data_IF_086674592052
#
_entry.id   IF_086674592052
#
_cell.length_a   1.000
_cell.length_b   1.000
_cell.length_c   1.000
_cell.angle_alpha   90.00
_cell.angle_beta   90.00
_cell.angle_gamma   90.00
#
_symmetry.space_group_name_H-M   'P 1'
#
loop_
_entity.id
_entity.type
_entity.pdbx_description
1 polymer ?
#
# COMPACT_ATOMS: atom_id res chain seq x y z
N UNK A 1 27.82 -10.26 -20.52
CA UNK A 1 27.74 -9.76 -18.60
C UNK A 1 26.45 -9.03 -18.49
N UNK A 2 25.45 -9.18 -18.23
CA UNK A 2 23.86 -8.82 -18.07
C UNK A 2 24.65 -8.63 -16.28
N UNK A 3 24.78 -7.77 -15.58
CA UNK A 3 25.20 -7.70 -14.18
C UNK A 3 23.74 -6.75 -13.52
N UNK A 4 23.46 -6.19 -12.67
CA UNK A 4 22.18 -6.68 -11.67
C UNK A 4 21.31 -5.45 -11.88
N UNK A 5 20.80 -4.76 -12.41
CA UNK A 5 19.69 -4.36 -13.03
C UNK A 5 18.26 -4.57 -12.77
N UNK A 6 17.92 -6.40 -12.93
CA UNK A 6 16.54 -6.46 -12.77
C UNK A 6 16.29 -5.82 -10.95
N UNK A 7 16.93 -6.07 -9.96
CA UNK A 7 16.52 -6.06 -8.96
C UNK A 7 16.38 -4.15 -8.51
N UNK A 8 16.99 -3.30 -9.23
CA UNK A 8 16.69 -2.24 -8.93
C UNK A 8 15.35 -1.38 -9.69
N UNK A 9 15.18 -2.37 -11.22
CA UNK A 9 14.08 -2.00 -11.94
C UNK A 9 12.82 -2.66 -11.41
N UNK A 10 12.71 -3.52 -10.39
CA UNK A 10 11.45 -4.11 -9.80
C UNK A 10 11.40 -3.04 -8.45
N UNK A 11 12.42 -2.78 -7.89
CA UNK A 11 12.37 -1.39 -6.48
C UNK A 11 11.94 -0.41 -6.90
N UNK A 12 12.00 -0.23 -8.23
CA UNK A 12 11.07 1.19 -8.79
C UNK A 12 9.84 1.49 -8.89
N UNK A 13 9.66 -0.30 -9.62
CA UNK A 13 8.15 -0.71 -10.21
C UNK A 13 7.06 -0.96 -8.58
N UNK A 14 7.64 -1.25 -7.46
CA UNK A 14 7.28 -2.10 -6.13
C UNK A 14 6.86 -0.24 -6.07
N UNK A 15 7.70 1.03 -5.92
CA UNK A 15 7.92 2.16 -5.06
C UNK A 15 7.13 2.59 -6.01
N UNK A 16 6.54 2.59 -7.29
CA UNK A 16 5.88 3.24 -8.38
C UNK A 16 3.95 2.77 -7.47
N UNK A 17 3.79 1.19 -7.33
CA UNK A 17 2.66 0.81 -6.71
C UNK A 17 2.73 1.45 -5.46
N UNK A 18 3.56 1.15 -4.34
CA UNK A 18 3.40 1.40 -2.98
C UNK A 18 3.14 3.13 -3.50
N UNK A 19 3.37 4.52 -4.24
CA UNK A 19 3.01 5.47 -3.85
C UNK A 19 1.00 5.63 -4.99
N UNK A 20 0.80 5.09 -5.59
CA UNK A 20 -0.45 4.36 -5.83
C UNK A 20 -1.16 3.72 -4.69
N UNK A 21 -1.33 3.01 -4.18
CA UNK A 21 -1.95 2.42 -2.79
C UNK A 21 -1.42 3.89 -1.44
N UNK A 22 -0.39 4.37 -1.18
CA UNK A 22 -0.81 5.41 -0.55
C UNK A 22 -1.52 6.61 -1.04
N UNK A 23 -2.07 6.65 -2.11
CA UNK A 23 -3.27 8.02 -2.62
C UNK A 23 -4.33 7.16 -2.31
N UNK A 24 -4.31 5.82 -2.61
CA UNK A 24 -5.61 5.13 -2.66
C UNK A 24 -5.68 5.09 -0.20
N UNK A 25 -5.10 5.02 0.59
CA UNK A 25 -5.46 4.87 1.45
C UNK A 25 -5.63 6.07 2.34
N UNK A 26 -4.98 7.09 1.55
CA UNK A 26 -5.69 8.54 1.72
C UNK A 26 -6.80 9.26 1.13
N UNK A 27 -6.95 8.75 0.14
CA UNK A 27 -8.40 9.01 -0.45
C UNK A 27 -9.12 8.10 -0.20
N UNK A 28 -9.67 7.15 0.33
CA UNK A 28 -10.25 6.37 0.99
C UNK A 28 -10.77 6.71 2.52
N UNK A 29 -9.52 6.51 2.97
CA UNK A 29 -9.90 6.70 4.27
C UNK A 29 -10.51 8.57 4.54
N UNK A 30 -10.79 9.12 3.46
CA UNK A 30 -11.22 10.83 3.60
C UNK A 30 -12.80 10.98 3.06
N UNK A 31 -14.03 11.49 3.61
CA UNK A 31 -14.65 11.33 3.68
C UNK A 31 -14.90 11.88 2.13
N UNK A 32 -14.35 12.17 0.98
CA UNK A 32 -14.54 12.93 -0.45
C UNK A 32 -14.65 11.65 -1.24
N UNK A 33 -14.64 10.16 -0.99
CA UNK A 33 -14.48 9.19 -1.66
C UNK A 33 -13.76 9.51 -3.36
N UNK A 34 -13.05 10.49 -3.74
CA UNK A 34 -12.85 10.05 -5.26
C UNK A 34 -11.00 9.84 -5.12
N UNK A 35 -11.65 8.11 -4.77
CA UNK A 35 -10.24 7.28 -5.84
C UNK A 35 -10.27 7.17 -7.24
N UNK A 36 -9.50 7.89 -7.69
CA UNK A 36 -9.53 8.48 -9.43
C UNK A 36 -8.93 6.53 -9.79
N UNK A 37 -9.87 6.52 -11.21
CA UNK A 37 -9.28 5.15 -11.90
C UNK A 37 -7.54 4.76 -12.41
N UNK A 38 -6.61 5.72 -11.98
CA UNK A 38 -5.13 5.81 -12.45
C UNK A 38 -4.79 5.19 -11.66
N UNK A 39 -5.09 5.46 -9.89
CA UNK A 39 -4.38 4.69 -8.87
C UNK A 39 -4.88 2.83 -8.46
N UNK A 40 -5.51 2.59 -9.73
CA UNK A 40 -6.46 1.45 -9.41
C UNK A 40 -5.50 0.75 -10.24
N UNK A 41 -5.81 1.18 -11.60
CA UNK A 41 -4.49 0.62 -12.66
C UNK A 41 -3.03 0.25 -12.52
N UNK A 42 -2.45 1.17 -11.50
CA UNK A 42 -1.17 0.85 -10.94
C UNK A 42 -1.20 -0.60 -10.54
N UNK A 43 -1.85 -1.22 -10.02
CA UNK A 43 -2.02 -2.15 -8.89
C UNK A 43 -1.96 -3.72 -9.55
N UNK A 44 -1.06 -4.44 -9.05
CA UNK A 44 -1.61 -6.23 -9.76
C UNK A 44 -2.74 -6.47 -9.33
N UNK A 45 -3.29 -7.31 -9.93
CA UNK A 45 -4.46 -8.32 -9.35
C UNK A 45 -4.80 -8.95 -8.48
N UNK A 46 -3.77 -9.01 -7.46
CA UNK A 46 -3.74 -9.40 -6.09
C UNK A 46 -4.09 -8.10 -5.26
N UNK A 47 -3.33 -7.13 -5.40
CA UNK A 47 -3.56 -5.72 -4.23
C UNK A 47 -4.87 -5.32 -4.84
N UNK A 48 -4.91 -5.53 -6.01
CA UNK A 48 -6.30 -4.45 -6.44
C UNK A 48 -7.46 -5.42 -5.93
N UNK A 49 -7.26 -7.02 -5.78
CA UNK A 49 -8.35 -7.51 -5.33
C UNK A 49 -8.90 -7.24 -3.87
N UNK A 50 -7.80 -7.28 -2.94
CA UNK A 50 -7.55 -6.65 -1.82
C UNK A 50 -8.13 -5.29 -1.45
N UNK A 51 -8.05 -4.56 -1.65
CA UNK A 51 -7.95 -3.28 -1.67
C UNK A 51 -9.51 -2.85 -2.50
N UNK A 52 -10.56 -3.41 -3.44
CA UNK A 52 -11.46 -3.83 -3.68
C UNK A 52 -12.01 -3.83 -2.47
N UNK A 53 -11.95 -4.75 -1.93
CA UNK A 53 -12.55 -5.73 -0.82
C UNK A 53 -12.74 -4.98 0.31
N UNK A 54 -11.60 -3.95 0.90
CA UNK A 54 -11.54 -3.05 1.68
C UNK A 54 -12.24 -1.97 1.29
N UNK A 55 -12.03 -1.37 0.16
CA UNK A 55 -13.09 0.06 -0.45
C UNK A 55 -14.68 -0.52 -0.64
N UNK A 56 -14.91 -1.58 -0.84
CA UNK A 56 -16.40 -2.41 -0.51
C UNK A 56 -17.17 -2.33 0.97
N UNK A 57 -16.14 -2.57 1.81
CA UNK A 57 -16.51 -2.78 3.45
C UNK A 57 -16.47 -0.73 3.67
N UNK A 58 -15.93 -0.17 3.13
CA UNK A 58 -15.73 1.57 3.48
C UNK A 58 -14.73 2.07 4.60
N UNK A 59 -15.65 2.99 4.62
CA UNK A 59 -14.31 4.24 5.82
C UNK A 59 -13.83 3.49 6.61
N UNK A 60 -14.10 2.53 7.58
CA UNK A 60 -14.02 1.65 9.14
C UNK A 60 -12.80 1.07 8.57
N UNK A 61 -13.21 0.33 7.69
CA UNK A 61 -11.64 -0.73 6.74
C UNK A 61 -10.23 0.02 6.16
N UNK A 62 -10.31 1.49 5.29
CA UNK A 62 -9.93 2.23 5.50
C UNK A 62 -9.26 2.69 6.18
N UNK A 63 -9.65 2.76 7.60
CA UNK A 63 -8.86 3.44 8.48
C UNK A 63 -8.41 2.47 9.18
N UNK A 64 -8.62 1.31 9.05
CA UNK A 64 -7.96 0.11 10.16
C UNK A 64 -6.42 0.22 9.42
N UNK A 65 -6.54 -0.19 7.62
CA UNK A 65 -5.20 -0.34 7.05
C UNK A 65 -4.64 1.06 7.21
N UNK A 66 -4.98 2.36 7.55
CA UNK A 66 -4.01 3.72 7.81
C UNK A 66 -3.37 3.49 9.11
N UNK A 67 -4.31 2.67 10.08
CA UNK A 67 -3.63 2.59 10.93
C UNK A 67 -2.90 1.06 10.88
N UNK A 68 -2.81 0.17 10.56
CA UNK A 68 -1.61 -0.86 10.07
C UNK A 68 -0.74 -0.02 9.40
N UNK A 69 -0.44 0.76 8.67
CA UNK A 69 0.39 1.54 8.25
C UNK A 69 1.18 1.92 9.17
N UNK A 70 0.60 2.96 9.88
CA UNK A 70 1.09 3.93 11.63
C UNK A 70 1.37 3.25 12.36
N UNK A 71 1.21 2.03 12.69
CA UNK A 71 1.56 1.02 13.40
C UNK A 71 3.08 0.46 12.73
N UNK A 72 3.25 -0.06 11.17
CA UNK A 72 4.45 -0.44 11.05
C UNK A 72 5.97 0.58 10.82
N UNK A 73 5.20 1.99 10.63
CA UNK A 73 5.71 3.32 10.43
C UNK A 73 6.16 3.22 11.69
N UNK A 74 5.98 3.49 12.76
CA UNK A 74 6.04 3.40 13.90
C UNK A 74 7.43 2.18 14.91
N UNK A 75 6.88 1.09 14.44
CA UNK A 75 7.93 0.02 14.72
C UNK A 75 9.30 -0.16 13.55
N UNK A 76 9.17 0.87 12.64
CA UNK A 76 10.49 0.59 11.88
C UNK A 76 11.95 2.33 12.42
N UNK A 77 10.76 3.69 13.30
CA UNK A 77 11.43 4.24 13.60
C UNK A 77 11.41 4.11 14.41
N UNK A 78 11.51 3.21 15.68
CA UNK A 78 11.74 2.57 16.62
C UNK A 78 13.10 1.54 16.64
N UNK A 79 13.28 1.49 15.44
CA UNK A 79 14.52 0.38 15.17
C UNK A 79 15.44 1.76 14.44
N UNK A 80 15.34 2.90 14.62
CA UNK A 80 16.53 3.87 14.08
C UNK A 80 16.62 4.28 12.68
N UNK A 81 15.70 3.57 12.05
CA UNK A 81 15.39 3.70 10.43
C UNK A 81 14.79 5.21 10.21
N UNK A 82 15.40 6.22 10.63
CA UNK A 82 14.73 7.96 10.64
C UNK A 82 14.82 8.28 8.64
N UNK A 83 13.90 9.11 8.31
CA UNK A 83 13.83 10.03 7.45
C UNK A 83 13.38 11.33 8.19
N UNK A 84 13.56 12.49 8.05
CA UNK A 84 13.47 13.73 8.59
C UNK A 84 12.76 14.54 7.51
N UNK A 85 11.54 14.72 8.52
CA UNK A 85 10.24 15.91 7.56
C UNK A 85 9.28 16.24 8.44
N UNK A 86 9.13 17.51 9.14
CA UNK A 86 8.49 18.05 9.84
C UNK A 86 6.68 18.26 9.04
N UNK A 87 5.90 18.21 9.85
CA UNK A 87 4.73 17.57 9.11
C UNK A 87 3.91 16.58 9.44
N UNK A 88 2.45 16.50 9.71
CA UNK A 88 1.79 15.12 9.51
C UNK A 88 2.79 13.98 8.77
N UNK A 89 3.27 12.82 9.24
CA UNK A 89 4.26 12.73 8.75
C UNK A 89 3.51 11.87 7.94
N UNK A 90 3.44 12.17 6.35
CA UNK A 90 2.90 11.39 4.82
C UNK A 90 3.52 9.80 5.15
N UNK A 91 2.38 8.86 5.14
CA UNK A 91 2.47 7.54 5.06
C UNK A 91 3.95 7.05 4.54
N UNK A 92 4.72 6.34 5.14
CA UNK A 92 5.69 5.90 5.15
C UNK A 92 5.78 5.27 3.38
N UNK A 93 6.40 5.28 2.17
CA UNK A 93 6.56 4.10 1.34
C UNK A 93 7.18 3.24 1.56
N UNK A 94 7.93 3.07 2.91
CA UNK A 94 8.97 1.53 3.26
C UNK A 94 7.67 0.96 4.08
N UNK A 95 7.08 1.69 5.13
CA UNK A 95 5.95 0.66 5.53
C UNK A 95 4.83 -0.13 4.49
N UNK A 96 4.38 1.19 3.58
CA UNK A 96 3.69 -0.14 2.35
C UNK A 96 4.48 -1.32 1.70
N UNK A 97 5.32 -0.67 1.52
CA UNK A 97 5.97 -1.92 0.76
C UNK A 97 6.40 -3.02 1.67
N UNK A 98 6.40 -2.58 2.84
CA UNK A 98 6.45 -3.99 3.96
C UNK A 98 4.98 -4.85 3.76
N UNK A 99 3.82 -3.90 3.66
CA UNK A 99 2.71 -4.91 3.54
C UNK A 99 2.28 -5.02 2.58
N UNK A 100 2.77 -4.64 1.31
CA UNK A 100 1.96 -4.80 0.08
C UNK A 100 2.12 -6.61 0.05
N UNK A 101 3.26 -7.38 0.73
CA UNK A 101 3.17 -9.09 0.46
C UNK A 101 2.36 -9.61 1.16
N UNK A 102 1.92 -8.77 2.03
CA UNK A 102 0.71 -9.30 2.91
C UNK A 102 -0.79 -9.21 2.69
N UNK A 103 -1.10 -8.00 2.05
CA UNK A 103 -2.18 -7.84 0.99
C UNK A 103 -2.37 -8.37 -0.41
N UNK A 104 -1.07 -8.22 -0.69
CA UNK A 104 -1.46 -9.67 -1.79
C UNK A 104 -1.64 -10.91 -1.74
N UNK A 105 -1.17 -11.48 -0.33
CA UNK A 105 -1.43 -13.01 0.06
C UNK A 105 -3.00 -12.95 0.46
N UNK A 106 -3.54 -11.84 0.78
CA UNK A 106 -4.83 -12.24 1.36
C UNK A 106 -5.53 -11.35 0.06
N UNK A 107 -5.04 -10.62 -0.96
CA UNK A 107 -5.87 -10.59 -2.20
C UNK A 107 -5.86 -11.99 -2.70
N UNK A 108 -4.99 -12.90 -2.69
CA UNK A 108 -5.11 -14.25 -3.26
C UNK A 108 -5.80 -15.30 -2.56
N UNK A 109 -6.34 -15.37 -1.18
CA UNK A 109 -6.97 -16.01 -0.65
C UNK A 109 -8.93 -15.14 -0.91
N UNK A 110 -8.88 -14.04 -0.78
CA UNK A 110 -9.87 -13.16 -1.60
C UNK A 110 -10.20 -13.94 -2.85
N UNK A 111 -9.77 -14.44 -4.03
CA UNK A 111 -9.49 -14.38 -5.52
C UNK A 111 -10.18 -15.78 -5.99
N UNK A 112 -9.46 -16.92 -4.34
CA UNK A 112 -9.29 -18.55 -4.51
C UNK A 112 -10.61 -18.54 -3.86
N UNK A 113 -11.31 -17.85 -2.70
CA UNK A 113 -12.40 -18.13 -2.03
C UNK A 113 -13.45 -17.63 -2.41
N UNK A 114 -13.68 -17.41 -4.31
CA UNK A 114 -14.49 -16.82 -5.00
C UNK A 114 -14.63 -18.38 -5.86
N UNK A 115 -13.67 -18.93 -6.54
CA UNK A 115 -14.48 -20.39 -6.56
C UNK A 115 -14.86 -21.33 -6.12
#
# INVERSE_FOLDING_TARGET
MTGPLAPWVARQEEMAVAKAVRHLLTAGASDRGVTTPRHWRALDTELAAYLRHVDAVGQEAWSEELSRVRRRQAAATERGDHWAGGGAPALSLVAIMDLMPTWRAWGRMLKEGRT
#
